data_IF_292061306377
#
_entry.id   IF_292061306377
#
_cell.length_a   1.000
_cell.length_b   1.000
_cell.length_c   1.000
_cell.angle_alpha   90.00
_cell.angle_beta   90.00
_cell.angle_gamma   90.00
#
_symmetry.space_group_name_H-M   'P 1'
#
loop_
_entity.id
_entity.type
_entity.pdbx_description
1 polymer ?
#
# COMPACT_ATOMS: atom_id res chain seq x y z
N UNK A 1 19.53 -44.05 9.21
CA UNK A 1 19.25 -44.82 8.37
C UNK A 1 20.60 -45.67 7.97
N UNK A 2 21.33 -44.78 7.47
CA UNK A 2 22.74 -45.18 6.93
C UNK A 2 23.59 -45.77 8.14
N UNK A 3 23.76 -45.09 9.26
CA UNK A 3 24.34 -45.42 10.31
C UNK A 3 23.81 -46.85 10.91
N UNK A 4 22.78 -47.28 10.96
CA UNK A 4 21.99 -48.33 11.49
C UNK A 4 22.42 -49.83 10.27
N UNK A 5 22.27 -48.64 8.85
CA UNK A 5 22.61 -50.04 8.29
C UNK A 5 23.81 -50.84 8.02
N UNK A 6 24.85 -49.65 8.29
CA UNK A 6 26.45 -50.14 8.41
C UNK A 6 26.79 -50.63 10.07
N UNK A 7 26.27 -50.78 10.91
CA UNK A 7 25.88 -51.44 12.09
C UNK A 7 25.44 -52.87 11.97
N UNK A 8 24.30 -53.07 11.37
CA UNK A 8 23.54 -53.92 11.01
C UNK A 8 24.78 -55.18 9.66
N UNK A 9 25.27 -54.18 8.77
CA UNK A 9 26.30 -54.96 8.06
C UNK A 9 27.33 -55.35 8.95
N UNK A 10 28.25 -54.95 9.63
CA UNK A 10 29.15 -55.15 10.22
C UNK A 10 29.27 -56.04 11.37
N UNK A 11 28.25 -55.37 12.35
CA UNK A 11 29.14 -56.04 13.91
C UNK A 11 28.40 -57.51 14.03
N UNK A 12 27.46 -58.35 13.52
CA UNK A 12 27.24 -59.10 13.29
C UNK A 12 28.36 -60.04 12.88
N UNK A 13 28.58 -59.90 11.81
CA UNK A 13 30.07 -60.65 11.10
C UNK A 13 31.17 -60.47 12.42
N UNK A 14 31.65 -59.36 12.38
CA UNK A 14 33.12 -58.72 13.11
C UNK A 14 32.70 -59.66 14.96
N UNK A 15 32.17 -59.59 15.38
CA UNK A 15 31.44 -60.06 16.82
C UNK A 15 30.92 -61.03 17.03
N UNK A 16 29.76 -61.51 16.19
CA UNK A 16 29.13 -62.63 16.31
C UNK A 16 29.36 -63.87 15.69
N UNK A 17 30.76 -63.99 14.98
CA UNK A 17 30.84 -64.81 13.77
C UNK A 17 29.81 -64.78 12.53
N UNK A 18 28.97 -63.97 12.48
CA UNK A 18 27.73 -64.21 11.20
C UNK A 18 28.56 -64.53 9.68
N UNK A 19 27.59 -64.82 8.92
CA UNK A 19 27.99 -64.65 7.43
C UNK A 19 27.76 -63.31 6.78
N UNK A 20 29.02 -62.70 6.70
CA UNK A 20 29.38 -61.70 6.01
C UNK A 20 28.27 -61.36 4.99
N UNK A 21 28.21 -61.56 3.63
CA UNK A 21 26.91 -61.69 2.48
C UNK A 21 25.90 -61.97 3.41
N UNK A 22 25.22 -62.28 4.16
CA UNK A 22 24.21 -62.15 4.83
C UNK A 22 23.89 -60.88 5.38
N UNK A 23 24.51 -60.51 6.27
CA UNK A 23 24.89 -59.31 6.93
C UNK A 23 24.77 -58.02 5.84
N UNK A 24 25.53 -57.89 4.68
CA UNK A 24 25.75 -56.88 4.03
C UNK A 24 24.11 -56.74 3.43
N UNK A 25 23.90 -57.89 2.86
CA UNK A 25 22.47 -58.31 2.18
C UNK A 25 21.14 -57.11 2.87
N UNK A 26 21.41 -57.75 4.36
CA UNK A 26 20.59 -57.24 5.19
C UNK A 26 20.28 -55.72 5.39
N UNK A 27 22.08 -55.12 5.62
CA UNK A 27 22.06 -53.90 5.36
C UNK A 27 22.03 -52.91 4.13
N UNK A 28 21.75 -53.65 2.92
CA UNK A 28 21.78 -52.78 1.99
C UNK A 28 20.09 -52.91 1.84
N UNK A 29 19.32 -53.78 2.27
CA UNK A 29 17.85 -54.10 2.41
C UNK A 29 17.54 -52.87 3.58
N UNK A 30 18.12 -52.51 4.37
CA UNK A 30 17.61 -51.51 5.06
C UNK A 30 17.33 -50.34 4.61
N UNK A 31 18.94 -49.86 4.09
CA UNK A 31 18.78 -49.25 2.89
C UNK A 31 18.14 -48.79 2.02
N UNK A 32 17.46 -49.42 1.35
CA UNK A 32 16.27 -49.62 0.76
C UNK A 32 15.26 -49.13 1.34
N UNK A 33 14.86 -49.76 2.05
CA UNK A 33 13.64 -49.77 2.71
C UNK A 33 13.35 -48.16 3.62
N UNK A 34 14.67 -47.60 4.04
CA UNK A 34 14.96 -46.42 4.41
C UNK A 34 14.70 -45.32 3.54
N UNK A 35 14.37 -45.03 1.69
CA UNK A 35 14.11 -44.25 1.39
C UNK A 35 13.23 -43.52 1.25
N UNK A 36 12.87 -42.63 1.75
CA UNK A 36 11.64 -41.65 2.16
C UNK A 36 10.65 -40.77 1.01
N UNK A 37 10.55 -41.84 0.09
CA UNK A 37 9.49 -41.53 -1.12
C UNK A 37 8.56 -40.63 -1.00
N UNK A 38 7.62 -41.32 0.48
CA UNK A 38 6.26 -40.52 0.86
C UNK A 38 6.94 -38.84 1.64
N UNK A 39 7.96 -38.69 2.18
CA UNK A 39 8.38 -37.70 2.68
C UNK A 39 8.96 -36.28 1.43
N UNK A 40 10.04 -37.19 0.53
CA UNK A 40 10.62 -36.57 -0.48
C UNK A 40 9.27 -35.82 -1.39
N UNK A 41 8.32 -36.14 -1.78
CA UNK A 41 7.14 -35.61 -2.33
C UNK A 41 6.33 -34.71 -1.34
N UNK A 42 5.80 -35.19 -0.20
CA UNK A 42 5.34 -34.50 0.52
C UNK A 42 5.28 -32.61 0.83
N UNK A 43 6.42 -32.39 0.62
CA UNK A 43 6.42 -30.43 0.48
C UNK A 43 5.99 -29.95 -0.58
N UNK A 44 6.59 -30.60 -1.99
CA UNK A 44 6.11 -29.86 -3.32
C UNK A 44 4.83 -30.44 -3.38
N UNK A 45 4.37 -31.52 -3.14
CA UNK A 45 2.69 -31.58 -2.87
C UNK A 45 1.75 -30.24 -2.34
N UNK A 46 1.98 -30.48 -1.14
CA UNK A 46 1.51 -29.27 0.07
C UNK A 46 1.77 -27.73 -0.91
N UNK A 47 3.03 -27.53 -1.11
CA UNK A 47 3.05 -25.97 -2.07
C UNK A 47 2.42 -25.79 -3.04
N UNK A 48 2.58 -27.22 -4.00
CA UNK A 48 1.53 -26.83 -5.59
C UNK A 48 -0.29 -26.86 -4.86
N UNK A 49 -0.27 -27.64 -4.31
CA UNK A 49 -1.54 -27.47 -3.37
C UNK A 49 -1.89 -26.12 -2.87
N UNK A 50 -1.18 -25.24 -2.28
CA UNK A 50 -1.33 -24.29 -1.40
C UNK A 50 -1.51 -23.25 -2.06
N UNK A 51 -0.61 -23.08 -3.28
CA UNK A 51 -0.40 -22.34 -4.58
C UNK A 51 -1.79 -21.82 -5.47
N UNK A 52 -2.26 -23.07 -5.95
CA UNK A 52 -3.64 -23.21 -6.34
C UNK A 52 -4.85 -23.03 -5.83
N UNK A 53 -5.02 -23.24 -4.36
CA UNK A 53 -5.61 -22.57 -3.24
C UNK A 53 -5.74 -21.14 -3.34
N UNK A 54 -4.40 -20.62 -2.67
CA UNK A 54 -4.15 -19.04 -2.91
C UNK A 54 -4.75 -18.20 -4.40
N UNK A 55 -4.24 -18.73 -5.52
CA UNK A 55 -4.71 -18.39 -6.89
C UNK A 55 -6.40 -18.70 -6.55
N UNK A 56 -7.13 -19.47 -6.18
CA UNK A 56 -8.32 -19.22 -6.41
C UNK A 56 -9.19 -18.09 -5.35
N UNK A 57 -8.39 -17.41 -4.88
CA UNK A 57 -9.08 -16.57 -3.91
C UNK A 57 -8.10 -15.56 -4.38
N UNK A 58 -7.70 -15.12 -5.46
CA UNK A 58 -6.75 -14.10 -6.18
C UNK A 58 -5.10 -14.28 -5.11
N UNK A 59 -4.43 -14.50 -4.51
CA UNK A 59 -3.64 -14.31 -4.04
C UNK A 59 -2.74 -14.86 -5.13
N UNK A 60 -1.58 -14.21 -5.36
CA UNK A 60 -0.29 -14.23 -5.98
C UNK A 60 0.87 -14.71 -5.37
N UNK A 61 1.48 -15.74 -5.31
CA UNK A 61 2.53 -16.19 -4.45
C UNK A 61 3.42 -16.80 -5.38
N UNK A 62 4.81 -15.86 -5.17
CA UNK A 62 5.80 -15.86 -5.87
C UNK A 62 6.75 -17.34 -5.50
N UNK A 63 6.32 -18.58 -5.89
CA UNK A 63 6.81 -19.96 -5.32
C UNK A 63 6.52 -20.12 -3.39
N UNK A 64 7.57 -21.41 -3.83
CA UNK A 64 6.79 -22.11 -1.96
C UNK A 64 7.65 -21.62 -1.30
N UNK A 65 8.80 -20.84 -1.28
CA UNK A 65 9.68 -19.93 -0.02
C UNK A 65 8.52 -19.07 0.68
N UNK A 66 8.35 -18.35 -0.22
CA UNK A 66 7.00 -17.27 0.05
C UNK A 66 6.16 -18.01 1.08
N UNK A 67 5.51 -19.05 0.83
CA UNK A 67 4.38 -19.84 1.64
C UNK A 67 5.09 -20.00 2.68
N UNK A 68 6.10 -20.96 2.89
CA UNK A 68 7.30 -20.91 4.17
C UNK A 68 7.40 -19.90 4.82
N UNK A 69 7.68 -18.50 4.45
CA UNK A 69 7.70 -17.88 5.18
C UNK A 69 6.41 -17.24 5.41
N UNK A 70 5.60 -16.89 5.09
CA UNK A 70 4.07 -16.38 5.62
C UNK A 70 3.57 -17.18 6.28
N UNK A 71 3.63 -18.27 6.73
CA UNK A 71 3.28 -19.35 7.89
C UNK A 71 4.28 -18.90 9.26
N UNK A 72 5.47 -18.13 9.04
CA UNK A 72 6.12 -17.53 10.16
C UNK A 72 5.87 -16.38 10.72
N UNK A 73 5.28 -15.16 9.60
CA UNK A 73 5.29 -13.95 9.72
C UNK A 73 4.71 -14.00 11.03
N UNK A 74 4.87 -13.06 12.21
CA UNK A 74 4.18 -12.58 13.30
C UNK A 74 4.16 -11.03 13.04
N UNK A 75 4.22 -10.22 12.33
CA UNK A 75 3.91 -8.71 12.27
C UNK A 75 3.60 -8.30 10.82
N UNK A 76 3.08 -7.29 10.20
CA UNK A 76 3.07 -6.53 9.08
C UNK A 76 3.24 -5.20 9.42
N UNK A 77 3.99 -4.80 8.43
CA UNK A 77 3.97 -3.40 8.15
C UNK A 77 3.07 -2.70 7.06
N UNK A 78 2.02 -1.94 7.24
CA UNK A 78 1.31 -1.55 6.26
C UNK A 78 1.94 -0.33 4.95
N UNK A 79 1.81 -0.22 4.39
CA UNK A 79 1.92 0.97 3.41
C UNK A 79 0.57 1.62 3.45
N UNK A 80 0.18 2.85 3.74
CA UNK A 80 -1.19 3.67 3.61
C UNK A 80 -1.87 3.60 2.74
N UNK A 81 -1.17 4.10 1.47
CA UNK A 81 -2.20 4.85 0.13
C UNK A 81 -2.08 4.10 -0.43
N UNK A 82 -3.34 3.83 -0.90
CA UNK A 82 -3.30 2.37 -1.62
C UNK A 82 -3.80 1.23 -1.31
N UNK A 83 -2.75 1.00 -0.02
CA UNK A 83 -3.32 -0.43 0.42
C UNK A 83 -4.22 -0.50 1.56
N UNK A 84 -4.04 0.59 2.91
CA UNK A 84 -5.42 0.48 3.78
C UNK A 84 -6.48 1.70 3.51
N UNK A 85 -5.65 2.45 2.40
CA UNK A 85 -6.32 3.10 1.83
C UNK A 85 -7.33 3.28 0.17
N UNK A 86 -8.00 3.56 -0.10
CA UNK A 86 -8.69 3.20 -1.98
C UNK A 86 -7.85 4.25 -2.62
N UNK A 87 -6.64 5.08 -2.57
CA UNK A 87 -5.30 5.44 -3.16
C UNK A 87 -6.22 6.68 -4.07
N UNK A 88 -7.29 7.04 -4.00
CA UNK A 88 -8.49 7.79 -4.83
C UNK A 88 -8.87 8.90 -3.61
N UNK A 89 -8.31 10.28 -3.17
CA UNK A 89 -8.65 11.26 -2.27
C UNK A 89 -9.56 11.88 -2.91
N UNK A 90 -10.47 12.46 -2.27
CA UNK A 90 -11.65 13.01 -2.24
C UNK A 90 -11.71 14.21 -1.72
N UNK A 91 -12.20 15.45 -2.54
CA UNK A 91 -12.40 16.55 -1.41
C UNK A 91 -13.36 16.42 -0.69
N UNK A 92 -13.08 16.46 0.69
CA UNK A 92 -14.08 16.62 1.45
C UNK A 92 -14.63 18.13 2.08
N UNK A 93 -13.76 19.15 1.95
CA UNK A 93 -14.00 20.41 2.38
C UNK A 93 -13.89 21.41 1.37
N UNK A 94 -14.30 22.59 1.25
CA UNK A 94 -14.16 23.85 1.00
C UNK A 94 -14.41 24.83 1.87
N UNK A 95 -13.68 25.43 1.78
CA UNK A 95 -13.37 26.66 3.34
C UNK A 95 -13.13 28.06 1.73
N UNK A 96 -14.31 28.51 1.41
CA UNK A 96 -14.17 30.04 0.56
C UNK A 96 -13.77 31.11 1.46
N UNK A 97 -12.87 31.77 0.59
CA UNK A 97 -12.67 33.61 1.54
C UNK A 97 -12.96 34.41 0.78
N UNK A 98 -13.31 35.33 0.33
CA UNK A 98 -13.71 36.20 -0.18
C UNK A 98 -14.31 36.05 -1.68
N UNK A 99 -15.10 34.97 -1.70
CA UNK A 99 -15.67 33.96 -3.25
C UNK A 99 -16.63 32.97 -2.49
N UNK A 100 -17.28 31.96 -3.28
CA UNK A 100 -17.84 30.93 -3.19
C UNK A 100 -17.59 29.87 -3.14
N UNK A 101 -17.62 28.79 -2.38
CA UNK A 101 -16.85 27.61 -2.70
C UNK A 101 -17.17 27.14 -4.42
N UNK A 102 -18.15 27.56 -5.34
CA UNK A 102 -18.24 27.21 -6.47
C UNK A 102 -16.97 27.52 -7.38
N UNK A 103 -16.66 28.86 -7.11
CA UNK A 103 -15.28 30.01 -7.36
C UNK A 103 -14.70 29.87 -7.34
N UNK A 104 -13.92 28.89 -5.54
CA UNK A 104 -12.88 28.39 -5.30
C UNK A 104 -12.65 27.09 -5.81
N UNK A 105 -13.61 26.40 -6.06
CA UNK A 105 -13.53 25.30 -6.60
C UNK A 105 -13.30 25.28 -8.40
N UNK A 106 -13.52 25.56 -9.19
CA UNK A 106 -13.56 26.57 -10.55
C UNK A 106 -11.83 27.00 -10.53
N UNK A 107 -11.45 28.02 -9.76
CA UNK A 107 -10.01 28.28 -9.66
C UNK A 107 -8.95 27.49 -9.60
N UNK A 108 -9.27 26.75 -8.55
CA UNK A 108 -8.32 25.60 -8.05
C UNK A 108 -8.48 23.99 -9.11
N UNK A 109 -9.99 24.18 -9.86
CA UNK A 109 -10.10 22.98 -10.90
C UNK A 109 -9.11 23.73 -12.62
N UNK A 110 -9.48 24.88 -12.78
CA UNK A 110 -8.40 25.14 -13.77
C UNK A 110 -6.97 25.36 -13.63
N UNK A 111 -6.54 25.86 -12.37
CA UNK A 111 -4.80 25.41 -12.42
C UNK A 111 -4.60 23.88 -12.61
N UNK A 112 -5.28 22.85 -12.01
CA UNK A 112 -4.81 21.79 -11.85
C UNK A 112 -4.96 20.70 -13.26
N UNK A 113 -5.69 21.20 -14.23
CA UNK A 113 -5.99 20.66 -15.83
C UNK A 113 -4.92 20.11 -16.21
N UNK A 114 -4.66 18.85 -16.35
CA UNK A 114 -3.34 18.25 -17.17
C UNK A 114 -2.18 17.77 -15.92
N UNK A 115 -3.08 18.09 -14.37
CA UNK A 115 -1.83 17.47 -14.00
C UNK A 115 -2.32 16.31 -13.83
N UNK A 116 -1.02 15.04 -13.66
CA UNK A 116 -1.70 13.38 -12.87
C UNK A 116 -1.35 13.43 -11.56
N UNK A 117 -1.23 14.72 -10.44
CA UNK A 117 -1.28 14.00 -9.38
C UNK A 117 -2.60 13.40 -8.81
N UNK A 118 -2.42 12.90 -8.22
CA UNK A 118 -3.68 12.25 -7.22
C UNK A 118 -4.80 13.38 -6.67
N UNK A 119 -4.18 14.45 -5.82
CA UNK A 119 -4.74 15.88 -5.09
C UNK A 119 -5.63 16.41 -6.70
N UNK A 120 -4.89 16.29 -8.11
CA UNK A 120 -5.70 17.42 -8.87
C UNK A 120 -6.69 16.69 -9.18
N UNK A 121 -6.42 15.20 -9.49
CA UNK A 121 -8.15 14.44 -10.16
C UNK A 121 -8.82 14.90 -8.94
N UNK A 122 -8.78 14.59 -7.94
CA UNK A 122 -9.59 14.60 -6.55
C UNK A 122 -10.11 16.25 -6.99
N UNK A 123 -9.64 17.04 -6.91
CA UNK A 123 -10.54 18.62 -7.94
C UNK A 123 -11.18 18.37 -8.86
N UNK A 124 -10.72 17.89 -10.11
CA UNK A 124 -11.27 17.48 -11.19
C UNK A 124 -12.52 17.23 -11.44
N UNK A 125 -12.33 16.05 -10.63
CA UNK A 125 -13.69 15.04 -10.24
C UNK A 125 -14.72 15.73 -9.44
N UNK A 126 -14.33 16.29 -8.44
CA UNK A 126 -15.47 17.42 -7.84
C UNK A 126 -15.57 18.44 -8.45
N UNK A 127 -15.39 19.45 -9.01
CA UNK A 127 -15.42 20.06 -9.89
C UNK A 127 -16.64 19.15 -10.99
N UNK A 128 -16.60 18.48 -12.06
CA UNK A 128 -17.28 17.93 -12.27
C UNK A 128 -18.24 17.47 -11.69
N UNK A 129 -18.15 16.52 -10.76
CA UNK A 129 -19.52 16.76 -9.80
C UNK A 129 -20.62 17.48 -9.65
N UNK A 130 -20.00 18.56 -9.22
CA UNK A 130 -20.47 19.94 -9.77
C UNK A 130 -21.07 21.10 -10.74
N UNK A 131 -20.92 20.03 -12.19
CA UNK A 131 -21.11 20.91 -13.01
C UNK A 131 -20.62 22.04 -13.74
N UNK A 132 -18.86 22.28 -12.53
CA UNK A 132 -17.96 23.29 -13.11
C UNK A 132 -17.33 22.62 -14.30
N UNK A 133 -17.64 23.47 -15.01
CA UNK A 133 -16.39 23.22 -16.37
C UNK A 133 -15.16 24.27 -16.49
N UNK A 134 -13.79 23.21 -16.12
CA UNK A 134 -12.92 24.04 -16.08
C UNK A 134 -12.18 24.88 -17.47
N UNK A 135 -12.14 25.67 -17.52
CA UNK A 135 -11.18 26.83 -18.57
C UNK A 135 -9.96 26.62 -19.15
N UNK A 136 -8.99 25.66 -18.38
CA UNK A 136 -7.61 25.77 -17.97
C UNK A 136 -6.57 26.44 -17.76
N UNK A 137 -5.70 26.85 -16.59
CA UNK A 137 -4.75 27.98 -16.62
C UNK A 137 -3.89 28.05 -17.73
N UNK A 138 -3.06 29.72 -18.08
CA UNK A 138 -1.70 28.94 -18.82
C UNK A 138 -0.85 29.52 -17.60
N UNK A 139 0.56 29.04 -18.72
CA UNK A 139 1.47 28.89 -17.73
C UNK A 139 1.47 28.20 -16.82
N UNK A 140 1.10 27.23 -16.74
CA UNK A 140 0.63 26.08 -15.61
C UNK A 140 2.07 25.61 -15.53
N UNK A 141 2.66 25.72 -13.77
CA UNK A 141 3.86 24.91 -13.58
C UNK A 141 3.73 24.16 -12.30
N UNK A 142 4.37 23.00 -11.94
CA UNK A 142 4.78 22.58 -10.75
C UNK A 142 5.28 22.69 -10.29
N UNK A 143 5.31 23.24 -8.76
CA UNK A 143 6.88 23.80 -8.15
C UNK A 143 6.94 22.50 -6.96
N UNK A 144 8.12 21.37 -7.31
CA UNK A 144 8.00 20.79 -6.50
C UNK A 144 8.25 20.97 -4.87
N UNK A 145 7.36 19.46 -4.09
CA UNK A 145 7.29 19.72 -2.47
C UNK A 145 6.56 21.56 -2.22
N UNK A 146 5.56 22.47 -3.11
CA UNK A 146 5.05 23.46 -2.42
C UNK A 146 4.03 22.99 -3.25
N UNK A 147 3.82 23.20 -4.48
CA UNK A 147 2.29 23.11 -5.10
C UNK A 147 2.11 23.42 -6.49
N UNK A 148 1.42 23.95 -7.17
CA UNK A 148 0.85 24.36 -8.58
C UNK A 148 0.74 25.97 -8.67
N UNK A 149 1.43 26.35 -9.41
CA UNK A 149 0.94 28.06 -10.33
C UNK A 149 0.91 28.21 -11.94
N UNK A 150 0.08 29.23 -11.63
CA UNK A 150 -0.95 29.39 -13.44
C UNK A 150 -1.03 30.83 -13.62
N UNK A 151 -2.04 30.80 -14.52
CA UNK A 151 -2.95 32.36 -14.62
C UNK A 151 -4.20 31.80 -15.70
N UNK A 152 -5.19 32.57 -14.73
CA UNK A 152 -6.76 32.57 -15.37
C UNK A 152 -6.84 33.92 -15.55
N UNK A 153 -7.57 34.12 -16.25
CA UNK A 153 -8.06 35.75 -16.51
C UNK A 153 -6.98 36.59 -16.68
N UNK A 154 -5.56 36.48 -16.46
CA UNK A 154 -4.47 37.25 -15.95
C UNK A 154 -4.65 37.54 -14.73
N UNK A 155 -5.08 37.04 -13.97
CA UNK A 155 -4.85 36.90 -12.11
C UNK A 155 -3.39 35.39 -11.83
N UNK A 156 -2.85 35.37 -11.50
CA UNK A 156 -1.79 34.92 -11.04
C UNK A 156 -2.55 33.55 -9.66
N UNK A 157 -2.60 32.54 -10.03
CA UNK A 157 -3.10 31.25 -8.87
C UNK A 157 -2.07 30.58 -8.37
N UNK A 158 -1.88 30.87 -7.46
CA UNK A 158 -1.34 29.66 -6.37
C UNK A 158 -2.08 28.46 -5.62
N UNK A 159 -2.08 27.04 -5.52
CA UNK A 159 -2.32 26.00 -5.10
C UNK A 159 -1.26 25.20 -4.72
N UNK A 160 -1.06 25.15 -3.21
CA UNK A 160 -0.43 24.62 -2.71
C UNK A 160 -0.33 24.50 -1.00
N UNK A 161 0.21 23.78 -0.18
CA UNK A 161 0.31 23.18 1.32
C UNK A 161 0.35 24.63 1.70
N UNK A 162 -0.30 24.46 3.12
CA UNK A 162 -0.62 25.93 3.43
C UNK A 162 1.27 26.75 4.26
N UNK A 163 1.92 25.93 4.28
CA UNK A 163 3.44 26.04 4.43
C UNK A 163 3.88 27.13 3.56
N UNK A 164 3.58 26.58 1.93
CA UNK A 164 4.29 27.21 0.91
C UNK A 164 3.41 28.35 0.84
N UNK A 165 2.13 28.27 0.78
CA UNK A 165 0.88 29.86 0.73
C UNK A 165 1.45 31.10 1.71
N UNK A 166 1.83 30.37 3.31
CA UNK A 166 2.21 31.52 4.29
C UNK A 166 3.56 32.36 3.59
N UNK A 167 4.55 31.77 2.84
CA UNK A 167 5.62 32.57 2.13
C UNK A 167 5.29 33.53 0.94
N UNK A 168 3.47 33.25 0.23
CA UNK A 168 3.53 34.14 -1.15
C UNK A 168 2.51 35.19 -0.18
N UNK A 169 1.54 34.84 0.87
CA UNK A 169 0.24 35.63 1.41
C UNK A 169 0.41 34.98 3.19
N UNK A 170 -0.39 36.10 3.65
CA UNK A 170 -0.35 36.15 4.96
C UNK A 170 -1.28 35.57 5.25
N UNK A 171 -1.60 34.41 6.57
CA UNK A 171 -3.01 33.33 6.66
C UNK A 171 -3.55 34.49 7.57
N UNK A 172 -4.64 34.50 7.89
CA UNK A 172 -5.14 35.25 9.22
C UNK A 172 -5.19 34.29 10.36
N UNK A 173 -5.43 34.31 11.59
CA UNK A 173 -5.20 33.71 13.12
C UNK A 173 -6.49 32.30 12.39
N UNK A 174 -7.90 32.97 12.30
CA UNK A 174 -9.16 32.33 11.76
C UNK A 174 -8.80 30.99 10.68
N UNK A 175 -7.98 31.71 10.01
CA UNK A 175 -7.74 30.43 8.64
C UNK A 175 -6.90 29.67 9.13
N UNK A 176 -6.00 30.09 9.91
CA UNK A 176 -5.05 28.85 10.20
C UNK A 176 -5.68 27.83 11.68
N UNK A 177 -6.46 28.50 12.21
CA UNK A 177 -6.93 27.54 13.19
C UNK A 177 -8.04 26.39 12.65
N UNK A 178 -8.91 27.13 11.33
CA UNK A 178 -9.40 26.47 10.43
C UNK A 178 -8.89 25.18 9.91
N UNK A 179 -7.35 25.48 9.39
CA UNK A 179 -6.50 24.55 8.81
C UNK A 179 -6.11 23.53 9.77
N UNK A 180 -6.05 24.05 11.24
CA UNK A 180 -5.34 23.00 11.91
C UNK A 180 -6.03 21.89 12.25
N UNK A 181 -7.65 22.70 12.31
CA UNK A 181 -8.70 21.67 12.72
C UNK A 181 -9.08 20.39 11.24
N UNK A 182 -9.00 21.17 10.28
CA UNK A 182 -8.75 20.29 9.27
C UNK A 182 -7.77 18.86 8.82
N UNK A 183 -6.58 19.52 9.30
CA UNK A 183 -5.76 18.39 9.26
C UNK A 183 -5.33 17.53 10.74
N UNK A 184 -6.39 18.06 12.07
CA UNK A 184 -6.59 16.76 12.92
C UNK A 184 -7.17 15.93 12.90
N UNK A 185 -8.48 16.30 11.77
CA UNK A 185 -9.40 15.24 11.44
C UNK A 185 -8.74 14.59 10.26
N UNK A 186 -7.41 14.31 9.64
CA UNK A 186 -6.36 13.40 9.02
C UNK A 186 -6.31 13.81 7.57
N UNK A 187 -6.95 15.44 7.47
CA UNK A 187 -7.51 15.94 6.04
C UNK A 187 -6.04 16.77 5.06
N UNK A 188 -5.49 16.47 3.99
CA UNK A 188 -5.00 16.75 3.22
C UNK A 188 -5.14 18.54 2.99
N UNK A 189 -4.80 19.57 3.30
CA UNK A 189 -5.67 20.87 2.79
C UNK A 189 -4.24 21.50 2.25
N UNK A 190 -4.91 22.00 1.21
CA UNK A 190 -4.45 22.75 0.35
C UNK A 190 -5.15 24.29 0.25
N UNK A 191 -4.20 25.68 0.11
CA UNK A 191 -4.63 26.84 0.02
C UNK A 191 -4.19 27.87 -1.42
N UNK A 192 -5.75 27.69 -1.71
CA UNK A 192 -5.40 28.49 -2.89
C UNK A 192 -5.15 30.00 -2.74
N UNK A 193 -4.64 30.60 -3.58
CA UNK A 193 -4.53 32.52 -3.72
C UNK A 193 -4.39 32.66 -5.32
N UNK A 194 -5.55 33.99 -4.88
CA UNK A 194 -5.58 34.48 -6.42
C UNK A 194 -4.65 35.86 -6.36
N UNK A 195 -3.25 36.08 -7.04
CA UNK A 195 -2.57 37.34 -6.80
C UNK A 195 -2.17 37.15 -5.11
N UNK A 196 -2.42 38.09 -4.41
CA UNK A 196 -1.67 37.75 -3.15
C UNK A 196 -2.84 37.93 -2.26
N UNK A 197 -4.31 37.64 -2.65
CA UNK A 197 -5.04 37.15 -1.41
C UNK A 197 -5.25 35.64 -1.24
N UNK A 198 -5.79 35.41 -0.10
CA UNK A 198 -6.14 34.02 -0.07
C UNK A 198 -7.38 33.94 -0.66
N UNK A 199 -7.57 32.81 -1.87
CA UNK A 199 -8.82 32.35 -2.14
C UNK A 199 -10.20 31.24 -1.41
N UNK A 200 -9.34 30.47 -0.80
CA UNK A 200 -9.80 29.89 -0.15
C UNK A 200 -9.07 28.63 -0.41
N UNK A 201 -9.64 27.27 1.07
CA UNK A 201 -8.95 26.38 0.93
C UNK A 201 -9.70 25.02 0.62
N UNK A 202 -8.93 24.00 0.24
CA UNK A 202 -9.31 22.59 -0.05
C UNK A 202 -8.95 22.14 0.60
N UNK A 203 -9.79 21.17 1.40
CA UNK A 203 -9.70 20.00 2.18
C UNK A 203 -9.66 18.23 1.28
N UNK A 204 -8.65 17.74 1.24
CA UNK A 204 -9.01 16.13 0.73
C UNK A 204 -8.77 15.14 1.32
N UNK A 205 -9.68 14.16 1.40
CA UNK A 205 -9.03 12.81 2.27
C UNK A 205 -9.17 11.56 1.69
N UNK A 206 -7.73 10.82 1.68
CA UNK A 206 -7.84 9.52 1.20
C UNK A 206 -8.65 8.66 2.05
N UNK A 207 -10.12 7.77 1.68
CA UNK A 207 -10.66 7.00 2.48
C UNK A 207 -10.20 5.86 2.79
N UNK A 208 -10.50 5.12 4.05
CA UNK A 208 -10.03 3.93 4.43
C UNK A 208 -10.60 2.51 3.57
N UNK A 209 -10.15 1.52 2.57
CA UNK A 209 -10.87 0.53 2.01
C UNK A 209 -11.95 0.10 3.39
N UNK A 210 -13.19 -0.32 2.47
CA UNK A 210 -14.22 -0.78 3.35
C UNK A 210 -13.89 -1.79 4.29
N UNK A 211 -13.06 -2.72 3.51
CA UNK A 211 -12.30 -4.09 4.17
C UNK A 211 -10.90 -3.84 5.12
N UNK A 212 -10.74 -2.55 5.37
CA UNK A 212 -9.51 -2.24 5.92
C UNK A 212 -9.73 -2.70 7.42
N UNK A 213 -10.72 -2.07 8.47
CA UNK A 213 -10.36 -2.50 9.30
C UNK A 213 -10.89 -4.02 9.70
N UNK A 214 -11.94 -4.70 9.22
CA UNK A 214 -12.06 -6.47 9.45
C UNK A 214 -10.60 -7.11 9.07
N UNK A 215 -10.19 -6.32 8.14
CA UNK A 215 -8.86 -7.35 7.73
C UNK A 215 -7.82 -7.39 8.48
N UNK A 216 -7.85 -5.82 9.51
CA UNK A 216 -6.69 -5.76 10.38
C UNK A 216 -7.24 -6.09 11.59
N UNK A 217 -7.95 -5.79 12.10
CA UNK A 217 -8.97 -6.92 13.11
C UNK A 217 -8.64 -9.07 12.81
N UNK A 218 -8.71 -9.18 11.54
CA UNK A 218 -8.52 -10.62 11.65
C UNK A 218 -7.17 -11.01 12.06
N UNK A 219 -5.77 -10.00 11.71
CA UNK A 219 -4.92 -10.19 11.66
C UNK A 219 -4.50 -10.20 13.18
N UNK A 220 -4.94 -9.11 14.02
CA UNK A 220 -4.81 -9.55 15.17
C UNK A 220 -5.47 -10.58 16.19
N UNK A 221 -6.29 -11.02 15.36
CA UNK A 221 -7.14 -12.27 16.02
C UNK A 221 -6.22 -13.50 15.77
N UNK A 222 -5.37 -13.57 14.92
CA UNK A 222 -3.97 -14.44 14.66
C UNK A 222 -2.62 -14.27 15.07
N UNK A 223 -2.99 -13.05 16.25
CA UNK A 223 -1.48 -13.02 17.18
C UNK A 223 -0.84 -12.10 16.27
N UNK A 224 -1.31 -11.73 14.88
CA UNK A 224 -0.23 -10.53 13.97
C UNK A 224 -0.10 -9.05 13.95
N UNK A 225 0.67 -8.71 14.62
CA UNK A 225 0.99 -7.10 15.13
C UNK A 225 0.86 -6.08 13.87
#
# INVERSE_FOLDING_TARGET
VMIVAALVAIVPPLVFGGVWNEWIYKGLAILLIGCPCALVISTPAAIAASLSAGARRGLLMKGGAVLETLGKITKVAFDKTGTLTEGKPKVTDIVAVGRTEAETLALAADLEIGSSHPLAMAILDEARKRDINPTSASEARAIGGEGIVGKVGGVELFLGSPKAAEKRCALTQDLRDRIAKLNDEGKSVSVLLAGKVVAGVIAMRDEPREDAKEGIEALKRLDVT
#
